data_IF_667685885796
#
_entry.id   IF_667685885796
#
_cell.length_a   1.000
_cell.length_b   1.000
_cell.length_c   1.000
_cell.angle_alpha   90.00
_cell.angle_beta   90.00
_cell.angle_gamma   90.00
#
_symmetry.space_group_name_H-M   'P 1'
#
loop_
_entity.id
_entity.type
_entity.pdbx_description
1 polymer ?
#
# COMPACT_ATOMS: atom_id res chain seq x y z
N UNK A 1 19.69 -8.89 5.84
CA UNK A 1 18.32 -8.64 6.24
C UNK A 1 17.34 -9.76 5.81
N UNK A 2 16.78 -10.53 6.61
CA UNK A 2 16.31 -11.41 5.83
C UNK A 2 14.61 -10.73 5.92
N UNK A 3 13.41 -11.58 5.63
CA UNK A 3 12.34 -10.83 5.53
C UNK A 3 11.55 -10.25 7.00
N UNK A 4 11.74 -11.25 8.20
CA UNK A 4 11.45 -10.85 9.44
C UNK A 4 12.14 -9.60 10.14
N UNK A 5 13.87 -9.95 9.47
CA UNK A 5 14.73 -8.20 10.29
C UNK A 5 14.05 -7.19 9.40
N UNK A 6 13.20 -7.31 8.03
CA UNK A 6 12.87 -6.14 7.61
C UNK A 6 11.63 -5.99 8.06
N UNK A 7 10.78 -6.78 8.56
CA UNK A 7 9.37 -6.65 9.09
C UNK A 7 9.62 -5.44 10.30
N UNK A 8 10.74 -6.19 11.10
CA UNK A 8 10.85 -5.64 12.53
C UNK A 8 11.69 -4.20 12.55
N UNK A 9 12.39 -3.92 11.59
CA UNK A 9 12.76 -2.95 10.98
C UNK A 9 11.87 -1.48 10.87
N UNK A 10 10.92 -1.69 9.80
CA UNK A 10 9.14 -1.36 9.78
C UNK A 10 8.68 -0.98 11.09
N UNK A 11 8.76 -1.42 11.34
CA UNK A 11 7.64 -1.36 13.14
C UNK A 11 8.36 -0.76 14.02
N UNK A 12 9.66 -1.03 14.15
CA UNK A 12 10.78 -0.15 15.06
C UNK A 12 10.53 1.53 14.41
N UNK A 13 10.09 1.83 13.46
CA UNK A 13 10.27 3.02 13.22
C UNK A 13 8.40 4.09 13.31
N UNK A 14 7.78 2.73 13.18
CA UNK A 14 6.62 3.46 13.77
C UNK A 14 5.74 4.08 14.79
N UNK A 15 6.76 3.95 16.00
CA UNK A 15 6.32 4.64 17.49
C UNK A 15 6.49 6.66 17.00
N UNK A 16 7.04 6.49 15.64
CA UNK A 16 7.66 7.92 16.09
C UNK A 16 6.31 8.97 16.20
N UNK A 17 5.12 8.60 16.15
CA UNK A 17 3.92 9.36 15.42
C UNK A 17 3.53 9.74 13.89
N UNK A 18 2.47 10.04 13.81
CA UNK A 18 2.44 10.55 12.32
C UNK A 18 2.58 11.81 12.25
N UNK A 19 3.63 12.49 11.89
CA UNK A 19 3.94 13.64 11.39
C UNK A 19 3.04 14.00 9.44
N UNK A 20 2.72 14.87 10.10
CA UNK A 20 1.66 15.54 8.80
C UNK A 20 2.55 15.67 7.62
N UNK A 21 2.14 15.56 6.62
CA UNK A 21 3.07 16.38 4.78
C UNK A 21 3.30 15.34 4.16
N UNK A 22 3.32 15.85 3.06
CA UNK A 22 4.04 14.93 1.95
C UNK A 22 5.35 14.93 1.70
N UNK A 23 6.26 16.46 2.35
CA UNK A 23 7.55 16.21 2.08
C UNK A 23 8.40 15.04 2.05
N UNK A 24 8.37 14.65 2.87
CA UNK A 24 9.40 13.06 3.26
C UNK A 24 9.40 12.68 2.19
N UNK A 25 7.61 11.99 2.17
CA UNK A 25 7.43 10.91 0.98
C UNK A 25 7.61 11.23 -0.35
N UNK A 26 7.40 12.51 -0.74
CA UNK A 26 7.89 13.29 -2.26
C UNK A 26 9.37 12.98 -1.75
N UNK A 27 10.22 13.49 -1.24
CA UNK A 27 11.80 13.06 -1.30
C UNK A 27 12.10 11.81 -1.47
N UNK A 28 11.63 10.90 -0.99
CA UNK A 28 11.80 9.56 -1.35
C UNK A 28 11.51 8.87 -2.70
N UNK A 29 10.09 9.29 -2.79
CA UNK A 29 10.03 8.76 -4.17
C UNK A 29 10.79 9.24 -5.61
N UNK A 30 11.33 10.89 -5.30
CA UNK A 30 12.21 11.13 -6.25
C UNK A 30 13.39 10.46 -6.07
N UNK A 31 13.72 10.20 -5.07
CA UNK A 31 14.84 9.60 -5.48
C UNK A 31 15.18 8.18 -6.00
N UNK A 32 13.72 7.59 -5.32
CA UNK A 32 13.34 6.04 -6.04
C UNK A 32 12.82 6.40 -7.74
N UNK A 33 13.25 7.24 -8.96
CA UNK A 33 12.55 7.73 -9.51
C UNK A 33 11.14 8.20 -10.01
N UNK A 34 10.53 8.23 -9.22
CA UNK A 34 9.36 8.56 -9.08
C UNK A 34 8.29 6.84 -9.61
N UNK A 35 8.37 6.03 -9.20
CA UNK A 35 7.58 4.76 -9.69
C UNK A 35 5.81 5.06 -9.96
N UNK A 36 5.33 6.20 -8.60
CA UNK A 36 4.27 6.73 -8.84
C UNK A 36 3.43 7.05 -10.21
N UNK A 37 4.09 7.73 -10.95
CA UNK A 37 3.88 7.81 -12.01
C UNK A 37 3.85 7.43 -12.93
N UNK A 38 4.47 5.81 -12.80
CA UNK A 38 4.35 4.77 -14.02
C UNK A 38 3.55 3.88 -13.83
N UNK A 39 2.20 4.28 -12.94
CA UNK A 39 0.97 3.24 -13.13
C UNK A 39 -0.14 4.21 -12.89
N UNK A 40 -1.51 3.57 -12.72
CA UNK A 40 -2.82 4.14 -12.84
C UNK A 40 -3.31 4.01 -11.75
N UNK A 41 -3.75 4.81 -10.71
CA UNK A 41 -4.24 4.26 -9.35
C UNK A 41 -5.73 4.53 -8.98
N UNK A 42 -6.56 3.87 -8.52
CA UNK A 42 -7.74 3.94 -7.96
C UNK A 42 -7.99 4.70 -6.44
N UNK A 43 -7.60 5.94 -5.71
CA UNK A 43 -7.91 5.88 -4.70
C UNK A 43 -8.95 5.91 -4.01
N UNK A 44 -8.86 6.04 -2.80
CA UNK A 44 -10.33 5.39 -1.90
C UNK A 44 -10.03 5.82 -0.61
N UNK A 45 -10.91 6.69 -0.03
CA UNK A 45 -11.04 7.77 1.00
C UNK A 45 -12.22 7.22 1.66
N UNK A 46 -12.28 8.00 2.58
CA UNK A 46 -13.82 7.86 3.59
C UNK A 46 -13.14 6.85 4.82
N UNK A 47 -14.48 7.14 5.84
CA UNK A 47 -14.43 6.60 7.39
C UNK A 47 -14.64 5.18 7.28
N UNK A 48 -15.49 4.53 6.52
CA UNK A 48 -15.66 3.18 6.40
C UNK A 48 -15.96 2.18 4.87
N UNK A 49 -15.84 1.42 4.44
CA UNK A 49 -16.06 0.91 3.12
C UNK A 49 -15.02 1.14 2.41
N UNK A 50 -13.82 1.59 3.01
CA UNK A 50 -12.01 1.67 2.15
C UNK A 50 -11.98 -0.23 1.91
N UNK A 51 -11.68 -0.95 2.47
CA UNK A 51 -11.15 -2.24 2.22
C UNK A 51 -12.10 -3.13 1.77
N UNK A 52 -13.21 -2.97 1.87
CA UNK A 52 -14.38 -3.97 0.90
C UNK A 52 -14.17 -3.23 -0.18
N UNK A 53 -14.30 -1.95 -0.51
CA UNK A 53 -14.68 -1.20 -1.77
C UNK A 53 -13.52 -1.72 -2.51
N UNK A 54 -12.06 -1.18 -1.61
CA UNK A 54 -10.80 -2.00 -2.40
C UNK A 54 -11.03 -3.27 -2.79
N UNK A 55 -11.26 -3.98 -1.83
CA UNK A 55 -10.98 -5.59 -2.21
C UNK A 55 -12.22 -6.16 -3.69
N UNK A 56 -13.56 -5.03 -3.33
CA UNK A 56 -14.55 -5.40 -4.81
C UNK A 56 -13.71 -5.11 -6.15
N UNK A 57 -13.49 -3.84 -6.27
CA UNK A 57 -12.83 -3.42 -7.18
C UNK A 57 -11.65 -3.72 -7.76
N UNK A 58 -10.59 -4.70 -7.01
CA UNK A 58 -9.27 -5.90 -7.20
C UNK A 58 -9.94 -6.72 -7.72
N UNK A 59 -10.93 -7.43 -7.50
CA UNK A 59 -11.14 -8.51 -8.19
C UNK A 59 -12.04 -8.44 -9.72
N UNK A 60 -12.86 -7.08 -9.28
CA UNK A 60 -13.44 -6.84 -10.83
C UNK A 60 -12.23 -6.25 -11.78
N UNK A 61 -11.49 -6.05 -11.55
CA UNK A 61 -10.20 -5.48 -12.23
C UNK A 61 -9.57 -6.83 -12.56
N UNK A 62 -9.30 -7.26 -11.81
CA UNK A 62 -8.69 -9.05 -12.04
C UNK A 62 -9.52 -9.73 -13.16
N UNK A 63 -10.94 -9.71 -12.77
CA UNK A 63 -11.37 -10.78 -13.81
C UNK A 63 -11.59 -9.88 -14.99
N UNK A 64 -11.54 -9.10 -15.14
CA UNK A 64 -11.10 -8.12 -16.74
C UNK A 64 -10.38 -8.25 -17.21
N UNK A 65 -9.22 -8.58 -16.86
CA UNK A 65 -7.99 -9.07 -17.30
C UNK A 65 -6.44 -8.12 -17.20
N UNK A 66 -6.70 -7.32 -16.27
CA UNK A 66 -5.89 -6.29 -15.87
C UNK A 66 -5.02 -6.89 -15.20
N UNK A 67 -3.71 -6.52 -14.92
CA UNK A 67 -2.44 -6.55 -13.43
C UNK A 67 -2.74 -5.92 -12.73
N UNK A 68 -3.43 -6.21 -11.50
CA UNK A 68 -4.18 -5.19 -11.06
C UNK A 68 -3.56 -5.28 -8.59
N UNK A 69 -2.98 -4.07 -9.02
CA UNK A 69 -2.47 -3.95 -7.19
C UNK A 69 -3.48 -3.97 -6.73
N UNK A 70 -3.11 -4.27 -5.10
CA UNK A 70 -4.10 -4.14 -3.93
C UNK A 70 -3.39 -3.38 -2.83
N UNK A 71 -3.26 -2.50 -2.30
CA UNK A 71 -2.78 -1.56 -1.20
C UNK A 71 -3.47 -1.17 0.04
N UNK A 72 -3.88 -1.82 1.02
CA UNK A 72 -4.53 -2.24 2.24
C UNK A 72 -4.01 -1.65 3.42
N UNK A 73 -5.01 -1.48 4.64
CA UNK A 73 -4.20 -0.97 6.12
C UNK A 73 -5.35 -1.21 7.26
N UNK A 74 -5.89 -1.47 8.22
CA UNK A 74 -4.85 -2.63 8.29
C UNK A 74 -4.76 -3.97 8.09
N UNK A 75 -3.18 -4.73 8.16
CA UNK A 75 -3.76 -6.39 7.77
C UNK A 75 -4.23 -6.86 9.00
N UNK A 76 -5.03 -7.96 8.47
CA UNK A 76 -5.19 -9.05 9.62
C UNK A 76 -4.50 -10.55 9.95
N UNK A 77 -4.18 -10.83 9.32
CA UNK A 77 -3.19 -12.12 9.72
C UNK A 77 -1.51 -11.88 9.60
N UNK A 78 -1.04 -11.39 8.66
CA UNK A 78 0.28 -11.22 8.06
C UNK A 78 0.66 -10.09 7.68
N UNK A 79 1.69 -8.79 7.77
CA UNK A 79 2.21 -8.08 7.34
C UNK A 79 2.36 -7.93 5.42
N UNK A 80 2.57 -9.11 4.92
CA UNK A 80 2.19 -9.52 3.28
C UNK A 80 0.81 -9.03 2.77
N UNK A 81 -0.47 -9.27 3.76
CA UNK A 81 -1.36 -9.05 3.00
C UNK A 81 -2.01 -7.67 2.69
N UNK A 82 -1.33 -6.42 3.48
CA UNK A 82 -1.10 -5.13 3.08
C UNK A 82 -1.20 -4.26 1.49
N UNK A 83 0.27 -5.54 0.61
CA UNK A 83 0.30 -4.99 -0.45
C UNK A 83 0.22 -6.63 -1.41
N UNK A 84 -0.65 -6.22 -2.21
CA UNK A 84 -0.84 -7.87 -3.28
C UNK A 84 -1.03 -7.27 -4.54
N UNK A 85 -0.24 -8.65 -5.56
CA UNK A 85 -1.00 -8.58 -7.01
C UNK A 85 -1.43 -9.50 -7.39
N UNK A 86 -2.56 -9.19 -7.84
CA UNK A 86 -3.46 -10.46 -8.63
C UNK A 86 -4.11 -11.00 -7.37
N UNK A 87 -4.14 -10.54 -6.36
CA UNK A 87 -4.55 -11.31 -5.08
C UNK A 87 -3.60 -12.19 -4.89
#
# INVERSE_FOLDING_TARGET
MNADEAIDFIHEKFWRGSKLGLSRTNKLLSLMGNPQNKLDFIHIAGTNGKGSTSAMLSFIFREAGYKTGLFTSPYISSFNERMQVNG
#
